data_IF_795226817187
#
_entry.id   IF_795226817187
#
_cell.length_a   1.000
_cell.length_b   1.000
_cell.length_c   1.000
_cell.angle_alpha   90.00
_cell.angle_beta   90.00
_cell.angle_gamma   90.00
#
_symmetry.space_group_name_H-M   'P 1'
#
loop_
_entity.id
_entity.type
_entity.pdbx_description
1 polymer ?
#
# COMPACT_ATOMS: atom_id res chain seq x y z
N UNK A 1 -38.51 -9.30 -2.15
CA UNK A 1 -37.97 -9.26 -0.63
C UNK A 1 -37.11 -10.30 -0.20
N UNK A 2 -35.81 -10.24 -0.49
CA UNK A 2 -34.63 -10.79 -0.36
C UNK A 2 -34.82 -10.60 1.51
N UNK A 3 -34.66 -12.47 2.23
CA UNK A 3 -34.50 -12.03 3.71
C UNK A 3 -33.42 -11.11 3.75
N UNK A 4 -33.62 -11.13 5.24
CA UNK A 4 -32.14 -10.19 5.92
C UNK A 4 -30.66 -10.69 5.55
N UNK A 5 -30.64 -12.52 4.89
CA UNK A 5 -29.53 -13.18 4.94
C UNK A 5 -29.02 -12.93 3.68
N UNK A 6 -30.09 -12.74 2.55
CA UNK A 6 -29.22 -12.44 1.21
C UNK A 6 -29.53 -10.96 0.88
N UNK A 7 -29.51 -9.52 1.61
CA UNK A 7 -28.83 -8.62 1.68
C UNK A 7 -27.73 -8.19 2.47
N UNK A 8 -27.06 -9.38 3.76
CA UNK A 8 -26.06 -9.25 4.01
C UNK A 8 -24.88 -9.73 3.09
N UNK A 9 -25.52 -11.10 2.31
CA UNK A 9 -24.36 -11.91 1.53
C UNK A 9 -24.07 -10.70 0.54
N UNK A 10 -25.27 -9.87 -0.28
CA UNK A 10 -24.64 -8.73 -1.30
C UNK A 10 -23.86 -7.92 -0.48
N UNK A 11 -23.77 -7.34 0.67
CA UNK A 11 -22.89 -6.32 1.11
C UNK A 11 -21.43 -7.32 0.96
N UNK A 12 -21.57 -8.47 1.74
CA UNK A 12 -19.99 -9.26 1.68
C UNK A 12 -19.46 -9.37 0.53
N UNK A 13 -20.59 -9.90 -0.97
CA UNK A 13 -19.94 -9.49 -1.61
C UNK A 13 -19.41 -8.04 -2.48
N UNK A 14 -20.33 -6.69 -2.25
CA UNK A 14 -19.69 -5.97 -2.90
C UNK A 14 -18.17 -5.31 -1.79
N UNK A 15 -17.80 -6.15 -0.75
CA UNK A 15 -16.77 -6.04 0.05
C UNK A 15 -15.48 -6.58 -0.88
N UNK A 16 -16.14 -7.75 -1.18
CA UNK A 16 -14.99 -8.19 -1.66
C UNK A 16 -14.45 -8.09 -3.47
N UNK A 17 -15.68 -7.33 -3.99
CA UNK A 17 -15.27 -6.57 -5.09
C UNK A 17 -14.40 -5.53 -5.16
N UNK A 18 -14.97 -4.61 -4.16
CA UNK A 18 -14.36 -3.07 -3.57
C UNK A 18 -12.85 -3.53 -3.19
N UNK A 19 -12.56 -4.73 -2.97
CA UNK A 19 -11.06 -5.52 -2.72
C UNK A 19 -10.60 -5.78 -3.82
N UNK A 20 -11.38 -5.58 -4.74
CA UNK A 20 -10.53 -6.41 -6.22
C UNK A 20 -11.17 -7.95 -6.75
N UNK A 21 -11.71 -8.94 -5.37
CA UNK A 21 -11.36 -10.10 -5.34
C UNK A 21 -12.56 -9.93 -6.21
N UNK A 22 -12.34 -11.56 -7.19
CA UNK A 22 -13.50 -12.29 -7.73
C UNK A 22 -13.84 -13.47 -7.15
N UNK A 23 -15.29 -13.28 -6.30
CA UNK A 23 -15.69 -14.81 -5.16
C UNK A 23 -16.55 -14.92 -6.88
N UNK A 24 -16.71 -16.30 -6.34
CA UNK A 24 -17.89 -17.05 -6.90
C UNK A 24 -19.24 -17.14 -5.82
N UNK A 25 -19.90 -17.31 -6.32
CA UNK A 25 -21.49 -17.54 -4.83
C UNK A 25 -21.93 -18.93 -5.01
N UNK A 26 -21.50 -19.56 -4.11
CA UNK A 26 -22.40 -20.91 -3.79
C UNK A 26 -21.59 -21.81 -4.88
N UNK A 27 -20.66 -21.81 -5.93
CA UNK A 27 -20.24 -22.32 -6.97
C UNK A 27 -18.44 -22.33 -6.65
N UNK A 28 -18.10 -22.81 -7.68
CA UNK A 28 -16.90 -22.74 -8.27
C UNK A 28 -15.88 -23.53 -9.36
N UNK A 29 -15.63 -23.03 -10.39
CA UNK A 29 -15.17 -23.58 -12.04
C UNK A 29 -13.42 -24.33 -11.50
N UNK A 30 -13.31 -24.06 -10.72
CA UNK A 30 -12.09 -24.41 -10.30
C UNK A 30 -12.10 -26.18 -10.01
N UNK A 31 -11.84 -26.68 -10.81
CA UNK A 31 -12.17 -28.46 -10.86
C UNK A 31 -11.56 -29.56 -9.39
N UNK A 32 -10.90 -28.43 -9.44
CA UNK A 32 -10.02 -29.19 -7.64
C UNK A 32 -10.62 -28.90 -6.82
N UNK A 33 -11.11 -28.11 -6.59
CA UNK A 33 -11.94 -27.05 -5.45
C UNK A 33 -13.48 -27.85 -5.54
N UNK A 34 -14.00 -28.14 -7.02
CA UNK A 34 -15.15 -28.69 -6.56
C UNK A 34 -15.25 -29.86 -6.51
N UNK A 35 -14.02 -31.35 -6.91
CA UNK A 35 -13.95 -32.30 -6.35
C UNK A 35 -13.46 -32.10 -4.71
N UNK A 36 -12.59 -31.34 -4.04
CA UNK A 36 -12.62 -31.49 -2.77
C UNK A 36 -14.07 -31.03 -2.02
N UNK A 37 -15.02 -30.00 -2.58
CA UNK A 37 -16.38 -29.59 -1.70
C UNK A 37 -17.80 -30.97 -1.81
N UNK A 38 -17.31 -32.00 -3.50
CA UNK A 38 -18.41 -32.47 -3.80
C UNK A 38 -19.32 -33.69 -2.92
N UNK A 39 -18.33 -33.75 -1.37
CA UNK A 39 -19.15 -34.60 -0.88
C UNK A 39 -18.99 -33.84 0.54
N UNK A 40 -18.72 -32.26 0.74
CA UNK A 40 -18.87 -31.69 1.56
C UNK A 40 -20.25 -30.82 2.62
N UNK A 41 -20.96 -31.85 2.83
CA UNK A 41 -21.94 -31.15 3.00
C UNK A 41 -21.79 -31.17 4.79
N UNK A 42 -22.26 -30.20 5.46
CA UNK A 42 -22.76 -29.79 6.69
C UNK A 42 -23.28 -30.76 7.11
N UNK A 43 -24.36 -31.15 6.94
CA UNK A 43 -25.28 -31.96 7.40
C UNK A 43 -24.72 -33.46 7.11
N UNK A 44 -23.75 -33.88 7.12
CA UNK A 44 -23.09 -35.33 6.17
C UNK A 44 -24.07 -36.27 5.70
N UNK A 45 -24.63 -35.63 4.22
CA UNK A 45 -26.12 -36.32 3.45
C UNK A 45 -25.12 -36.74 2.44
N UNK A 46 -23.64 -36.14 2.88
CA UNK A 46 -22.95 -36.98 1.18
C UNK A 46 -23.11 -35.84 0.14
N UNK A 47 -23.91 -34.73 0.01
CA UNK A 47 -24.10 -33.74 -0.73
C UNK A 47 -23.39 -32.82 -1.12
N UNK A 48 -23.02 -32.11 -2.19
CA UNK A 48 -22.24 -31.51 -2.35
C UNK A 48 -21.76 -30.02 -1.08
N UNK A 49 -20.78 -29.55 -1.36
CA UNK A 49 -20.62 -28.58 -0.09
C UNK A 49 -20.70 -27.32 -1.04
N UNK A 50 -21.54 -26.06 -0.58
CA UNK A 50 -21.54 -24.75 -1.12
C UNK A 50 -21.53 -23.73 -0.02
N UNK A 51 -20.37 -23.56 0.00
CA UNK A 51 -19.86 -22.07 1.08
C UNK A 51 -20.50 -21.37 0.32
N UNK A 52 -21.03 -19.88 0.99
CA UNK A 52 -21.44 -18.74 0.70
C UNK A 52 -20.29 -18.25 -0.59
N UNK A 53 -19.65 -17.41 -0.18
CA UNK A 53 -18.80 -17.09 -1.27
C UNK A 53 -17.40 -18.24 -1.62
N UNK A 54 -16.46 -17.88 -2.24
CA UNK A 54 -14.89 -18.98 -2.51
C UNK A 54 -14.37 -18.24 -3.77
N UNK A 55 -13.13 -17.61 -3.68
CA UNK A 55 -12.07 -17.46 -4.10
C UNK A 55 -10.81 -17.80 -4.39
N UNK A 56 -10.01 -17.78 -5.86
CA UNK A 56 -8.25 -17.90 -5.60
C UNK A 56 -7.96 -16.85 -5.53
N UNK A 57 -6.56 -16.66 -4.70
CA UNK A 57 -6.02 -15.10 -4.51
C UNK A 57 -4.61 -15.58 -4.89
N UNK A 58 -3.86 -15.64 -5.86
CA UNK A 58 -2.56 -15.87 -5.47
C UNK A 58 -2.12 -16.87 -4.54
N UNK A 59 -3.16 -18.03 -5.26
CA UNK A 59 -2.45 -19.56 -4.83
C UNK A 59 -3.23 -19.82 -3.29
N UNK A 60 -3.98 -18.37 -2.88
CA UNK A 60 -4.44 -18.70 -1.43
C UNK A 60 -6.39 -19.16 -2.04
N UNK A 61 -6.96 -19.98 -1.23
CA UNK A 61 -8.35 -19.72 -1.02
C UNK A 61 -8.75 -18.96 0.18
N UNK A 62 -9.63 -18.42 -0.68
CA UNK A 62 -10.67 -17.53 0.48
C UNK A 62 -12.05 -18.59 0.55
N UNK A 63 -12.70 -19.02 1.75
CA UNK A 63 -13.86 -19.58 2.01
C UNK A 63 -14.59 -18.89 2.88
N UNK A 64 -15.83 -18.03 2.80
CA UNK A 64 -16.89 -17.56 2.89
C UNK A 64 -18.17 -18.23 3.26
N UNK A 65 -18.31 -17.85 4.88
CA UNK A 65 -19.88 -18.03 5.44
C UNK A 65 -20.73 -16.73 5.67
N UNK A 66 -21.51 -16.63 5.20
CA UNK A 66 -22.16 -15.65 6.28
C UNK A 66 -23.31 -15.90 6.99
N UNK A 67 -23.58 -14.95 7.87
CA UNK A 67 -25.00 -15.17 8.73
C UNK A 67 -25.30 -13.61 9.41
N UNK A 68 -26.64 -13.54 8.84
CA UNK A 68 -27.47 -12.10 9.79
C UNK A 68 -27.76 -11.94 10.60
N UNK A 69 -27.53 -12.93 11.78
CA UNK A 69 -27.63 -12.89 13.36
C UNK A 69 -26.75 -13.06 13.82
N UNK A 70 -26.04 -11.57 14.40
CA UNK A 70 -24.59 -11.62 14.97
C UNK A 70 -24.08 -12.46 15.85
N UNK A 71 -24.87 -13.29 16.82
CA UNK A 71 -25.12 -14.76 17.96
C UNK A 71 -24.77 -15.68 16.96
N UNK A 72 -24.61 -15.57 15.61
CA UNK A 72 -24.53 -16.79 14.86
C UNK A 72 -22.45 -16.92 14.42
N UNK A 73 -21.85 -16.00 14.91
CA UNK A 73 -20.36 -15.93 14.45
C UNK A 73 -19.97 -17.24 14.41
N UNK A 74 -19.85 -17.93 15.85
CA UNK A 74 -18.97 -18.67 16.20
C UNK A 74 -19.36 -19.27 17.69
N UNK A 75 -19.49 -20.69 17.67
CA UNK A 75 -20.34 -21.62 18.86
C UNK A 75 -18.46 -22.55 18.58
N UNK A 76 -18.09 -22.38 20.57
CA UNK A 76 -16.78 -23.22 20.92
C UNK A 76 -17.37 -23.75 22.03
N UNK A 77 -16.83 -25.34 21.60
CA UNK A 77 -16.71 -26.17 22.67
C UNK A 77 -16.01 -25.71 23.98
N UNK A 78 -16.47 -26.67 25.13
CA UNK A 78 -16.38 -26.75 26.57
C UNK A 78 -14.41 -26.31 26.60
N UNK A 79 -13.54 -26.48 25.78
CA UNK A 79 -12.40 -26.30 25.77
C UNK A 79 -11.67 -24.84 25.19
N UNK A 80 -12.67 -24.43 24.41
CA UNK A 80 -12.66 -22.70 23.86
C UNK A 80 -12.72 -23.32 23.01
N UNK A 81 -12.20 -24.22 21.93
CA UNK A 81 -11.94 -24.12 20.58
C UNK A 81 -13.15 -23.97 19.80
N UNK A 82 -13.01 -24.19 18.36
CA UNK A 82 -14.03 -24.01 17.50
C UNK A 82 -14.42 -25.36 17.34
N UNK A 83 -15.91 -25.38 17.80
CA UNK A 83 -17.03 -26.64 17.64
C UNK A 83 -16.39 -27.19 16.01
N UNK A 84 -16.79 -28.62 15.57
CA UNK A 84 -17.25 -28.97 14.73
C UNK A 84 -18.00 -30.28 14.77
N UNK A 85 -18.97 -29.64 15.56
CA UNK A 85 -20.28 -30.51 15.08
C UNK A 85 -21.21 -30.07 14.20
N UNK A 86 -22.17 -31.13 14.16
CA UNK A 86 -23.05 -30.81 12.83
C UNK A 86 -23.77 -30.12 13.38
N UNK A 87 -24.35 -29.50 14.20
CA UNK A 87 -25.21 -28.19 14.72
C UNK A 87 -24.04 -26.63 14.25
N UNK A 88 -22.79 -27.11 15.14
CA UNK A 88 -21.65 -25.69 14.83
C UNK A 88 -21.58 -25.40 13.60
N UNK A 89 -21.29 -26.52 12.74
CA UNK A 89 -20.72 -26.18 11.12
C UNK A 89 -22.60 -25.44 10.12
N UNK A 90 -23.34 -26.14 10.66
CA UNK A 90 -24.71 -25.57 9.72
C UNK A 90 -25.08 -24.50 10.42
N UNK A 91 -25.14 -23.69 11.95
CA UNK A 91 -25.92 -22.85 12.36
C UNK A 91 -24.85 -21.38 12.41
N UNK A 92 -23.77 -21.67 12.46
CA UNK A 92 -22.75 -20.71 13.01
C UNK A 92 -21.67 -20.67 11.41
N UNK A 93 -21.26 -19.37 11.09
CA UNK A 93 -20.61 -18.80 10.04
C UNK A 93 -19.04 -19.36 9.95
N UNK A 94 -18.12 -19.21 11.52
CA UNK A 94 -17.37 -19.25 11.28
C UNK A 94 -16.39 -20.90 11.44
N UNK A 95 -17.85 -21.81 12.45
CA UNK A 95 -17.37 -23.00 12.29
C UNK A 95 -18.33 -23.95 10.68
N UNK A 96 -18.63 -23.09 9.71
CA UNK A 96 -19.12 -23.45 8.78
C UNK A 96 -18.10 -23.32 7.50
N UNK A 97 -17.12 -22.14 7.62
CA UNK A 97 -16.48 -21.76 7.48
C UNK A 97 -14.88 -22.86 7.29
N UNK A 98 -14.72 -22.91 8.85
CA UNK A 98 -13.83 -24.01 9.03
C UNK A 98 -13.84 -25.07 8.66
N UNK A 99 -14.93 -25.58 8.52
CA UNK A 99 -15.42 -27.01 7.92
C UNK A 99 -15.04 -27.11 6.49
N UNK A 100 -15.69 -26.35 5.96
CA UNK A 100 -14.97 -25.98 4.31
C UNK A 100 -13.41 -25.94 4.21
N UNK A 101 -12.78 -25.21 4.61
CA UNK A 101 -11.30 -24.78 4.99
C UNK A 101 -10.71 -26.67 4.65
N UNK A 102 -11.03 -27.16 6.05
CA UNK A 102 -10.80 -28.55 6.20
C UNK A 102 -10.80 -29.58 5.17
N UNK A 103 -12.09 -29.30 4.36
CA UNK A 103 -12.49 -30.50 3.48
C UNK A 103 -11.54 -29.54 2.03
N UNK A 104 -10.86 -28.41 1.68
CA UNK A 104 -10.17 -28.12 0.52
C UNK A 104 -8.74 -28.66 1.21
N UNK A 105 -8.44 -28.45 2.03
CA UNK A 105 -6.87 -28.79 2.13
C UNK A 105 -7.05 -30.50 2.29
N UNK A 106 -7.90 -31.26 2.57
CA UNK A 106 -7.87 -32.55 2.57
C UNK A 106 -7.75 -32.62 1.05
N UNK A 107 -8.69 -32.27 0.38
CA UNK A 107 -9.25 -32.69 -1.25
C UNK A 107 -8.58 -32.22 -2.16
N UNK A 108 -7.33 -31.10 -2.22
CA UNK A 108 -6.92 -30.37 -2.73
C UNK A 108 -5.81 -30.57 -2.76
N UNK A 109 -4.82 -29.57 -3.74
CA UNK A 109 -3.23 -29.16 -3.78
C UNK A 109 -3.11 -27.81 -3.18
N UNK A 110 -4.45 -27.13 -2.85
CA UNK A 110 -4.25 -25.94 -1.66
C UNK A 110 -3.63 -26.47 -0.44
N UNK A 111 -2.83 -26.28 -0.01
CA UNK A 111 -2.52 -25.88 1.56
C UNK A 111 -2.82 -24.37 2.29
N UNK A 112 -2.89 -23.33 1.82
CA UNK A 112 -3.20 -22.11 2.61
C UNK A 112 -4.54 -21.75 2.08
N UNK A 113 -5.56 -21.51 3.49
CA UNK A 113 -6.75 -21.40 3.65
C UNK A 113 -7.26 -20.25 4.28
N UNK A 114 -7.70 -18.96 4.04
CA UNK A 114 -8.31 -18.16 5.12
C UNK A 114 -10.03 -18.69 4.44
N UNK A 115 -10.30 -19.29 5.84
CA UNK A 115 -11.52 -19.61 6.25
C UNK A 115 -12.49 -17.63 7.08
N UNK A 116 -13.27 -17.53 6.28
CA UNK A 116 -14.11 -16.16 7.15
C UNK A 116 -15.38 -16.44 7.28
N UNK A 117 -15.34 -16.47 8.56
CA UNK A 117 -17.33 -15.98 9.51
C UNK A 117 -17.25 -15.22 9.29
N UNK A 118 -18.55 -14.44 8.80
CA UNK A 118 -19.23 -12.81 9.21
C UNK A 118 -20.46 -13.12 9.18
N UNK A 119 -21.03 -12.06 10.03
CA UNK A 119 -22.33 -12.05 10.92
C UNK A 119 -22.67 -10.94 11.27
N UNK A 120 -23.77 -10.58 11.07
CA UNK A 120 -24.46 -9.47 11.08
C UNK A 120 -25.45 -8.51 10.13
N UNK A 121 -24.97 -7.11 9.63
CA UNK A 121 -25.99 -6.42 8.71
C UNK A 121 -24.87 -5.38 8.39
N UNK A 122 -25.23 -4.65 7.33
CA UNK A 122 -24.09 -3.95 6.50
C UNK A 122 -23.95 -2.77 7.75
N UNK A 123 -24.54 -2.27 8.79
CA UNK A 123 -24.28 -1.39 10.00
C UNK A 123 -23.40 -2.14 10.95
N UNK A 124 -23.62 -3.21 11.01
CA UNK A 124 -23.16 -3.72 12.43
C UNK A 124 -22.74 -5.60 11.88
N UNK A 125 -21.67 -5.75 12.01
CA UNK A 125 -21.16 -6.63 11.53
C UNK A 125 -20.00 -6.87 11.95
N UNK A 126 -19.67 -8.31 12.30
CA UNK A 126 -18.06 -8.54 12.24
C UNK A 126 -17.75 -9.81 11.26
N UNK A 127 -16.43 -9.49 10.81
CA UNK A 127 -15.93 -10.48 9.24
C UNK A 127 -14.28 -10.86 10.05
N UNK A 128 -14.54 -12.29 10.49
CA UNK A 128 -13.49 -13.00 11.48
C UNK A 128 -12.81 -14.52 10.56
N UNK A 129 -11.75 -13.95 10.40
CA UNK A 129 -11.01 -14.49 9.61
C UNK A 129 -10.02 -16.04 10.25
N UNK A 130 -9.90 -16.66 9.64
CA UNK A 130 -9.08 -17.97 10.13
C UNK A 130 -7.82 -18.35 9.45
N UNK A 131 -6.85 -18.26 9.51
CA UNK A 131 -6.09 -18.80 8.57
C UNK A 131 -5.66 -20.86 8.81
N UNK A 132 -6.02 -21.48 7.80
CA UNK A 132 -6.39 -22.90 8.03
C UNK A 132 -5.08 -23.72 7.27
N UNK A 133 -4.05 -24.41 7.89
CA UNK A 133 -3.57 -25.14 7.01
C UNK A 133 -3.31 -26.80 7.23
N UNK A 134 -2.38 -27.41 7.07
CA UNK A 134 -2.61 -28.83 6.91
C UNK A 134 -2.15 -29.57 8.43
N UNK A 135 -1.71 -28.42 9.05
CA UNK A 135 -1.08 -28.57 10.08
C UNK A 135 -1.02 -27.71 11.51
N UNK A 136 -2.09 -26.39 11.19
CA UNK A 136 -2.42 -25.57 12.05
C UNK A 136 -3.69 -25.10 11.73
N UNK A 137 -4.62 -24.41 12.55
CA UNK A 137 -5.47 -23.34 12.74
C UNK A 137 -5.51 -22.16 13.38
N UNK A 138 -5.13 -21.07 12.99
CA UNK A 138 -4.85 -19.94 13.65
C UNK A 138 -5.92 -18.77 13.53
N UNK A 139 -6.56 -18.54 14.45
CA UNK A 139 -7.83 -17.44 14.44
C UNK A 139 -6.85 -15.95 14.39
N UNK A 140 -7.59 -14.97 13.48
CA UNK A 140 -6.84 -13.77 13.06
C UNK A 140 -7.49 -12.61 13.67
N UNK A 141 -7.10 -11.54 14.33
CA UNK A 141 -7.98 -10.39 14.12
C UNK A 141 -9.16 -10.46 13.21
N UNK A 142 -9.55 -9.96 13.70
CA UNK A 142 -11.15 -9.82 13.34
C UNK A 142 -10.88 -8.41 12.03
N UNK A 143 -11.43 -8.27 10.83
CA UNK A 143 -10.97 -7.52 9.84
C UNK A 143 -12.06 -6.51 9.51
N UNK A 144 -12.31 -5.31 8.82
CA UNK A 144 -13.82 -4.50 8.34
C UNK A 144 -13.61 -4.43 7.14
N UNK A 145 -12.92 -5.05 6.48
CA UNK A 145 -12.67 -5.34 4.82
C UNK A 145 -11.51 -6.15 4.48
N UNK A 146 -11.88 -6.74 3.23
CA UNK A 146 -10.80 -7.82 2.33
C UNK A 146 -9.71 -7.32 1.65
N UNK A 147 -9.54 -6.21 2.01
CA UNK A 147 -8.55 -5.06 1.27
C UNK A 147 -6.69 -6.04 1.36
N UNK A 148 -6.86 -6.62 3.10
CA UNK A 148 -5.49 -7.28 3.01
C UNK A 148 -5.30 -8.75 2.47
N UNK A 149 -6.37 -9.17 2.20
CA UNK A 149 -6.99 -10.68 1.33
C UNK A 149 -6.26 -10.28 -0.15
N UNK A 150 -6.85 -9.04 -1.18
CA UNK A 150 -6.20 -8.46 -2.48
C UNK A 150 -5.23 -9.48 -2.85
N UNK A 151 -5.44 -9.25 -4.20
CA UNK A 151 -3.60 -10.44 -5.10
C UNK A 151 -3.01 -9.27 -4.53
N UNK A 152 -2.58 -7.91 -4.24
CA UNK A 152 -1.97 -6.96 -3.86
C UNK A 152 -1.26 -7.29 -2.47
N UNK A 153 -1.98 -7.74 -1.48
CA UNK A 153 -1.77 -7.48 0.17
C UNK A 153 -1.74 -9.17 0.48
N UNK A 154 -2.15 -10.00 0.33
CA UNK A 154 -2.57 -11.54 0.98
C UNK A 154 -1.67 -12.15 1.13
N UNK A 155 -0.10 -12.19 0.30
CA UNK A 155 1.04 -12.25 0.35
C UNK A 155 1.50 -11.78 1.75
N UNK A 156 1.46 -10.52 1.66
CA UNK A 156 1.95 -9.52 2.71
C UNK A 156 1.53 -9.82 4.32
N UNK A 157 0.24 -9.94 3.92
CA UNK A 157 -0.72 -10.60 5.35
C UNK A 157 -0.19 -11.73 5.77
N UNK A 158 -0.39 -12.95 4.89
CA UNK A 158 0.23 -14.12 5.35
C UNK A 158 1.49 -13.87 6.38
N UNK A 159 2.53 -13.41 5.23
CA UNK A 159 3.66 -13.29 6.22
C UNK A 159 3.30 -12.62 7.78
N UNK A 160 2.65 -11.47 7.79
CA UNK A 160 2.90 -11.08 9.19
C UNK A 160 2.16 -11.28 10.16
N UNK A 161 0.74 -11.96 10.02
CA UNK A 161 -0.21 -11.75 10.64
C UNK A 161 -0.33 -13.43 10.79
N UNK A 162 0.05 -14.30 9.68
CA UNK A 162 0.36 -15.85 9.99
C UNK A 162 1.27 -16.06 10.63
N UNK A 163 2.89 -16.41 9.98
CA UNK A 163 3.93 -16.42 9.91
C UNK A 163 4.82 -15.48 11.20
N UNK A 164 4.23 -14.82 11.91
CA UNK A 164 4.92 -13.09 13.14
C UNK A 164 5.87 -12.74 12.26
N UNK A 165 5.92 -12.38 11.11
CA UNK A 165 7.39 -11.94 10.70
C UNK A 165 6.90 -10.58 11.07
N UNK A 166 8.09 -9.89 11.09
CA UNK A 166 8.38 -8.37 11.90
C UNK A 166 7.50 -7.57 10.53
N UNK A 167 6.74 -6.62 10.97
CA UNK A 167 6.96 -6.05 9.41
C UNK A 167 8.18 -5.10 9.26
N UNK A 168 8.14 -4.65 7.81
CA UNK A 168 9.75 -3.83 7.78
C UNK A 168 8.95 -2.10 8.35
N UNK A 169 8.09 -2.28 8.25
CA UNK A 169 7.36 -1.13 9.13
C UNK A 169 8.18 -0.60 10.25
N UNK A 170 8.50 -1.27 11.42
CA UNK A 170 8.99 -2.09 12.62
C UNK A 170 10.82 -1.70 12.41
N UNK A 171 11.30 -1.70 11.15
CA UNK A 171 12.55 -0.96 11.25
C UNK A 171 12.63 0.51 11.90
N UNK A 172 13.55 -0.14 12.60
CA UNK A 172 13.92 1.27 13.74
C UNK A 172 14.35 2.38 12.74
N UNK A 173 13.84 3.74 13.19
CA UNK A 173 14.13 4.96 12.82
C UNK A 173 15.91 4.99 12.33
N UNK A 174 16.50 4.09 13.26
CA UNK A 174 17.84 4.06 12.85
C UNK A 174 17.95 3.16 12.05
N UNK A 175 17.89 2.17 11.66
CA UNK A 175 17.71 1.54 10.49
C UNK A 175 17.88 2.03 9.55
N UNK A 176 16.73 2.53 8.88
CA UNK A 176 16.35 3.94 7.84
C UNK A 176 17.25 5.05 7.81
N UNK A 177 18.13 5.63 8.91
CA UNK A 177 18.82 6.09 8.91
C UNK A 177 20.50 6.07 8.46
N UNK A 178 20.53 4.55 8.82
CA UNK A 178 21.94 3.66 8.38
C UNK A 178 21.69 3.45 6.52
N UNK A 179 20.81 2.88 6.42
CA UNK A 179 20.38 3.14 4.37
C UNK A 179 20.49 4.41 3.75
N UNK A 180 20.10 5.43 4.64
CA UNK A 180 19.96 6.81 3.73
C UNK A 180 21.35 7.42 4.11
N UNK A 181 22.41 7.29 5.03
CA UNK A 181 23.32 7.51 5.59
C UNK A 181 24.51 6.37 4.00
N UNK A 182 24.47 5.57 4.13
CA UNK A 182 25.26 4.34 3.07
C UNK A 182 24.83 5.04 1.74
N UNK A 183 23.25 5.38 1.52
CA UNK A 183 23.14 5.89 0.35
C UNK A 183 23.54 7.57 -0.24
N UNK A 184 23.47 8.24 1.04
CA UNK A 184 24.40 9.42 0.39
C UNK A 184 25.83 9.06 0.43
N UNK A 185 26.73 8.33 0.96
CA UNK A 185 27.83 7.74 0.40
C UNK A 185 27.79 7.24 -1.02
N UNK A 186 27.26 6.85 -1.44
CA UNK A 186 27.15 6.69 -3.25
C UNK A 186 26.82 7.28 -3.98
N UNK A 187 25.80 8.44 -3.55
CA UNK A 187 25.34 9.36 -4.42
C UNK A 187 26.51 10.05 -4.45
N UNK A 188 27.39 10.66 -3.15
CA UNK A 188 28.49 11.58 -3.32
C UNK A 188 30.16 10.67 -4.23
N UNK A 189 30.12 9.55 -3.74
CA UNK A 189 31.22 8.98 -4.27
C UNK A 189 31.57 8.33 -6.01
N UNK A 190 30.07 8.32 -6.54
CA UNK A 190 29.62 7.68 -8.02
C UNK A 190 29.14 9.05 -8.53
N UNK A 191 27.69 9.62 -7.95
CA UNK A 191 27.05 10.31 -8.82
C UNK A 191 27.13 12.01 -8.92
N UNK A 192 28.79 12.55 -8.16
CA UNK A 192 28.45 13.63 -8.30
C UNK A 192 27.60 14.84 -7.82
N UNK A 193 26.77 14.27 -7.09
CA UNK A 193 25.04 15.13 -6.68
C UNK A 193 25.38 16.04 -5.57
N UNK A 194 25.13 16.94 -5.82
CA UNK A 194 24.45 18.04 -4.75
C UNK A 194 23.74 17.49 -3.91
N UNK A 195 23.66 17.97 -2.91
CA UNK A 195 22.53 17.94 -1.66
C UNK A 195 21.02 18.18 -1.96
N UNK A 196 20.64 18.58 -3.00
CA UNK A 196 19.45 19.36 -3.50
C UNK A 196 19.22 17.93 -4.34
N UNK A 197 19.81 17.66 -5.45
CA UNK A 197 19.58 16.47 -6.05
C UNK A 197 19.42 15.33 -5.44
N UNK A 198 20.12 14.80 -4.57
CA UNK A 198 19.99 13.50 -3.88
C UNK A 198 18.63 13.00 -3.79
N UNK A 199 17.52 13.80 -3.09
CA UNK A 199 16.50 13.36 -3.00
C UNK A 199 15.69 13.19 -4.12
N UNK A 200 15.88 14.46 -4.76
CA UNK A 200 15.32 14.44 -6.47
C UNK A 200 15.63 13.09 -7.18
N UNK A 201 17.08 12.60 -6.86
CA UNK A 201 16.98 11.43 -8.01
C UNK A 201 16.59 10.29 -6.75
N UNK A 202 16.62 9.99 -5.58
CA UNK A 202 15.83 9.25 -4.82
C UNK A 202 14.23 8.98 -5.00
N UNK A 203 13.60 10.21 -5.78
CA UNK A 203 11.94 10.66 -5.80
C UNK A 203 11.97 10.05 -7.13
N UNK A 204 13.03 10.53 -8.13
CA UNK A 204 12.52 9.46 -9.54
C UNK A 204 12.53 8.38 -9.68
N UNK A 205 13.70 7.72 -8.95
CA UNK A 205 13.77 6.20 -8.94
C UNK A 205 12.91 5.44 -8.39
N UNK A 206 12.07 6.24 -7.51
CA UNK A 206 10.82 5.33 -6.32
C UNK A 206 9.82 5.29 -7.06
N UNK A 207 9.27 6.54 -7.95
CA UNK A 207 8.37 6.88 -9.10
C UNK A 207 8.52 5.42 -10.67
N UNK A 208 10.05 5.61 -10.74
CA UNK A 208 10.01 4.69 -12.16
C UNK A 208 10.02 3.41 -11.57
N UNK A 209 10.10 2.94 -10.46
CA UNK A 209 9.82 1.30 -9.88
C UNK A 209 8.51 1.47 -9.53
N UNK A 210 7.26 2.36 -9.67
CA UNK A 210 6.13 1.62 -10.07
C UNK A 210 5.42 1.53 -10.84
N UNK A 211 6.29 1.67 -12.05
CA UNK A 211 6.09 1.72 -13.26
C UNK A 211 6.51 0.00 -13.45
N UNK A 212 7.01 -0.80 -12.37
CA UNK A 212 7.42 -1.94 -12.67
C UNK A 212 5.89 -3.22 -13.20
N UNK A 213 5.18 -2.48 -12.75
CA UNK A 213 3.70 -2.98 -12.61
C UNK A 213 3.13 -2.99 -14.32
N UNK A 214 3.54 -2.15 -14.71
CA UNK A 214 4.02 -1.47 -16.51
C UNK A 214 4.74 -2.30 -17.19
N UNK A 215 5.73 -3.07 -16.81
CA UNK A 215 6.42 -3.37 -18.06
C UNK A 215 8.16 -2.71 -17.48
N UNK A 216 8.09 -2.17 -16.44
CA UNK A 216 9.41 -1.32 -16.62
C UNK A 216 10.49 -2.35 -15.60
N UNK A 217 11.55 -2.63 -16.08
CA UNK A 217 12.88 -3.69 -15.78
C UNK A 217 13.68 -2.57 -15.13
N UNK A 218 14.68 -2.90 -14.34
CA UNK A 218 16.04 -2.73 -13.50
C UNK A 218 16.88 -3.34 -14.82
N UNK A 219 17.07 -4.45 -15.22
CA UNK A 219 17.23 -5.19 -16.00
C UNK A 219 17.68 -4.38 -17.32
N UNK A 220 16.52 -2.86 -17.35
CA UNK A 220 16.63 -2.57 -18.69
C UNK A 220 17.91 -1.81 -18.92
N UNK A 221 18.24 -1.02 -17.33
CA UNK A 221 19.62 -0.07 -17.12
C UNK A 221 20.53 -0.94 -17.76
N UNK A 222 21.64 -0.89 -18.43
CA UNK A 222 22.45 -1.51 -19.67
C UNK A 222 23.29 -0.62 -19.52
N UNK A 223 23.58 0.92 -19.19
CA UNK A 223 24.23 1.46 -20.15
C UNK A 223 24.70 2.07 -20.92
N UNK A 224 23.81 1.60 -21.92
CA UNK A 224 24.21 1.93 -23.11
C UNK A 224 24.38 3.46 -23.64
N UNK A 225 25.45 3.81 -24.60
CA UNK A 225 25.71 5.17 -24.95
C UNK A 225 24.68 5.83 -25.67
N UNK A 226 23.90 4.98 -26.04
CA UNK A 226 22.66 5.64 -27.17
C UNK A 226 21.01 5.78 -27.16
N UNK A 227 20.76 4.88 -26.12
CA UNK A 227 19.69 5.21 -24.77
C UNK A 227 20.17 4.42 -23.52
N UNK A 228 20.42 6.13 -22.88
CA UNK A 228 21.40 6.08 -21.26
C UNK A 228 20.11 5.99 -20.72
N UNK A 229 20.74 5.11 -19.44
CA UNK A 229 20.24 4.43 -18.36
C UNK A 229 19.23 6.22 -17.54
N UNK A 230 19.82 7.45 -17.56
CA UNK A 230 19.00 8.19 -17.44
C UNK A 230 18.05 8.64 -18.35
N UNK A 231 18.26 8.58 -19.63
CA UNK A 231 16.91 8.50 -20.49
C UNK A 231 16.11 7.98 -19.90
N UNK A 232 16.46 6.68 -20.06
CA UNK A 232 15.44 5.05 -19.45
C UNK A 232 14.85 5.69 -18.32
N UNK A 233 15.51 6.10 -17.20
CA UNK A 233 14.43 6.34 -15.99
C UNK A 233 14.25 7.63 -16.09
N UNK A 234 14.46 8.73 -17.28
CA UNK A 234 13.45 9.97 -16.84
C UNK A 234 12.36 9.65 -17.28
N UNK A 235 12.38 8.85 -18.70
CA UNK A 235 10.73 8.37 -19.15
C UNK A 235 9.93 7.64 -18.05
N UNK A 236 10.35 7.05 -17.64
CA UNK A 236 9.44 5.98 -16.54
C UNK A 236 9.03 7.02 -15.73
N UNK A 237 9.95 7.99 -15.01
CA UNK A 237 9.58 9.28 -14.11
C UNK A 237 8.48 10.06 -15.22
N UNK A 238 8.72 10.64 -16.15
CA UNK A 238 7.61 10.79 -16.80
C UNK A 238 6.29 10.37 -17.25
N UNK A 239 6.03 8.92 -17.39
CA UNK A 239 4.97 7.68 -17.63
C UNK A 239 4.49 8.24 -16.02
N UNK A 240 5.18 7.98 -15.10
CA UNK A 240 4.71 7.40 -13.87
C UNK A 240 3.43 8.79 -13.42
N UNK A 241 4.22 9.94 -13.32
CA UNK A 241 3.61 11.45 -13.11
C UNK A 241 2.98 11.84 -14.28
N UNK A 242 2.19 11.46 -15.95
CA UNK A 242 1.46 11.16 -16.72
C UNK A 242 0.40 10.28 -15.90
N UNK A 243 0.54 9.46 -15.76
CA UNK A 243 -0.12 7.85 -15.33
C UNK A 243 -1.15 8.54 -13.43
N UNK A 244 -0.21 9.27 -12.74
CA UNK A 244 -0.85 10.40 -11.91
C UNK A 244 -1.35 11.19 -11.85
N UNK A 245 -1.85 11.62 -13.51
CA UNK A 245 -2.68 12.71 -13.89
C UNK A 245 -2.43 13.97 -13.44
N UNK A 246 -1.09 14.78 -13.18
CA UNK A 246 -0.37 15.62 -12.64
C UNK A 246 -0.98 16.73 -13.58
N UNK A 247 -1.61 17.74 -13.14
CA UNK A 247 -2.34 18.66 -13.84
C UNK A 247 -2.25 19.85 -12.85
N UNK A 248 -1.88 20.73 -14.12
CA UNK A 248 -2.16 21.46 -15.31
C UNK A 248 -0.52 20.83 -16.02
N UNK A 249 -0.79 20.76 -17.68
CA UNK A 249 0.55 20.58 -17.65
C UNK A 249 2.00 21.37 -18.03
N UNK A 250 1.60 22.79 -17.19
CA UNK A 250 2.42 23.48 -16.44
C UNK A 250 3.27 23.38 -15.27
N UNK A 251 2.28 22.42 -14.66
CA UNK A 251 2.92 21.87 -13.37
C UNK A 251 3.97 20.66 -13.69
N UNK A 252 3.36 20.17 -14.60
CA UNK A 252 3.99 18.71 -14.95
C UNK A 252 5.42 19.00 -15.01
N UNK A 253 5.50 19.84 -16.61
CA UNK A 253 6.49 20.48 -16.83
C UNK A 253 7.55 21.31 -15.92
N UNK A 254 7.26 21.87 -14.66
CA UNK A 254 7.75 22.20 -13.96
C UNK A 254 8.51 21.41 -13.01
N UNK A 255 7.67 19.87 -12.71
CA UNK A 255 7.83 19.00 -11.70
C UNK A 255 9.21 18.28 -12.67
N UNK A 256 9.00 17.80 -13.73
CA UNK A 256 9.59 17.10 -14.53
C UNK A 256 11.01 18.10 -14.69
N UNK A 257 11.38 19.36 -15.12
CA UNK A 257 11.96 20.18 -15.32
C UNK A 257 13.25 19.82 -14.13
N UNK A 258 12.84 20.05 -12.73
CA UNK A 258 13.70 19.58 -11.77
C UNK A 258 14.76 18.14 -11.45
N UNK A 259 14.00 17.45 -12.38
CA UNK A 259 14.56 15.94 -12.54
C UNK A 259 15.58 15.70 -13.89
N UNK A 260 15.49 17.20 -14.89
CA UNK A 260 16.01 16.69 -15.98
C UNK A 260 17.71 16.52 -16.08
N UNK A 261 18.01 16.58 -14.41
CA UNK A 261 19.94 16.81 -14.75
C UNK A 261 20.09 15.18 -14.79
N UNK A 262 19.28 14.32 -14.38
CA UNK A 262 19.01 12.47 -14.20
C UNK A 262 19.25 12.57 -15.35
N UNK A 263 18.61 12.93 -17.12
CA UNK A 263 18.68 12.94 -18.01
C UNK A 263 20.38 13.63 -18.85
N UNK A 264 20.40 14.50 -18.57
CA UNK A 264 21.70 15.32 -19.03
C UNK A 264 22.78 14.88 -18.35
N UNK A 265 22.51 14.08 -17.36
CA UNK A 265 24.00 13.85 -16.46
C UNK A 265 25.13 12.40 -16.93
N UNK A 266 26.37 12.99 -18.04
CA UNK A 266 26.85 11.43 -18.25
C UNK A 266 27.47 10.53 -17.25
N UNK A 267 27.85 11.21 -16.06
CA UNK A 267 28.52 10.74 -15.09
C UNK A 267 27.49 9.48 -14.19
N UNK A 268 26.00 10.13 -14.76
CA UNK A 268 24.90 9.19 -13.73
C UNK A 268 24.68 7.63 -14.59
N UNK A 269 24.93 8.01 -16.17
CA UNK A 269 24.66 6.73 -16.89
C UNK A 269 25.97 6.07 -17.23
N UNK A 270 27.13 6.81 -17.11
CA UNK A 270 27.91 6.16 -18.17
C UNK A 270 28.57 5.04 -16.99
N UNK A 271 29.04 3.63 -18.10
CA UNK A 271 29.85 2.98 -17.23
C UNK A 271 30.61 2.95 -15.83
N UNK A 272 30.63 2.28 -14.46
CA UNK A 272 31.39 2.69 -13.49
C UNK A 272 32.28 1.81 -13.42
N UNK A 273 33.96 1.66 -13.50
CA UNK A 273 34.48 0.60 -12.85
C UNK A 273 34.37 -0.42 -11.90
N UNK A 274 34.12 0.55 -10.83
CA UNK A 274 34.04 0.00 -9.31
C UNK A 274 32.50 -0.64 -8.87
N UNK A 275 31.74 0.15 -9.62
CA UNK A 275 30.43 -0.81 -9.70
C UNK A 275 30.32 -1.86 -10.66
N UNK A 276 31.21 -1.37 -11.80
CA UNK A 276 30.68 -2.52 -12.91
C UNK A 276 28.98 -2.81 -13.15
N UNK A 277 28.81 -1.67 -13.39
CA UNK A 277 27.51 -0.95 -13.68
C UNK A 277 27.45 0.69 -13.77
N UNK A 278 26.53 0.85 -14.50
CA UNK A 278 26.37 2.77 -14.31
C UNK A 278 25.71 3.16 -12.92
N UNK A 279 26.21 3.93 -12.46
CA UNK A 279 25.85 5.04 -10.80
C UNK A 279 24.44 4.50 -10.78
N UNK A 280 23.22 5.27 -11.49
CA UNK A 280 22.01 5.44 -11.35
C UNK A 280 21.08 3.52 -11.31
N UNK A 281 22.27 2.79 -11.88
CA UNK A 281 21.61 1.58 -11.97
C UNK A 281 21.92 1.43 -10.63
N UNK A 282 22.51 1.32 -10.23
CA UNK A 282 23.39 0.65 -8.63
C UNK A 282 22.92 1.42 -7.49
N UNK A 283 22.09 2.62 -7.81
CA UNK A 283 20.99 3.63 -7.12
C UNK A 283 20.07 2.98 -6.76
N UNK A 284 19.26 2.64 -7.98
CA UNK A 284 17.95 2.27 -8.35
C UNK A 284 18.05 0.36 -8.10
N UNK A 285 19.10 -0.03 -7.90
CA UNK A 285 19.09 -1.25 -7.37
C UNK A 285 18.79 -1.69 -5.88
N UNK A 286 19.56 -0.75 -4.85
CA UNK A 286 20.09 -0.60 -3.96
C UNK A 286 18.88 0.12 -2.97
N UNK A 287 18.10 1.34 -3.87
CA UNK A 287 16.81 1.99 -3.58
C UNK A 287 15.70 1.06 -3.28
N UNK A 288 15.41 0.26 -4.39
CA UNK A 288 14.68 -1.22 -4.88
C UNK A 288 14.61 -1.90 -3.47
N UNK A 289 15.63 -2.60 -3.37
CA UNK A 289 16.36 -3.69 -2.46
C UNK A 289 15.89 -3.35 -0.59
N UNK A 290 16.34 -1.90 -0.52
CA UNK A 290 16.47 -1.75 0.48
C UNK A 290 15.58 -0.34 1.36
N UNK A 291 14.75 0.40 0.16
CA UNK A 291 13.95 1.30 0.56
C UNK A 291 12.23 1.55 -0.21
N UNK A 292 12.24 1.05 -1.23
CA UNK A 292 11.28 0.77 -1.97
C UNK A 292 10.49 -0.46 -1.21
N UNK A 293 10.60 -1.34 -0.90
CA UNK A 293 9.92 -2.23 -0.25
C UNK A 293 9.18 -1.67 1.03
N UNK A 294 10.11 -0.95 2.03
CA UNK A 294 9.58 -0.43 3.08
C UNK A 294 8.71 0.92 2.80
N UNK A 295 8.22 1.35 1.61
CA UNK A 295 7.77 2.32 1.32
C UNK A 295 6.28 1.46 0.49
N UNK A 296 6.33 0.95 -0.02
CA UNK A 296 5.46 0.45 -0.59
C UNK A 296 4.56 -0.62 0.65
N UNK A 297 5.27 -0.86 1.27
CA UNK A 297 4.62 -2.00 2.44
C UNK A 297 3.78 -0.85 3.41
N UNK A 298 3.92 0.44 2.92
CA UNK A 298 3.79 1.62 4.25
C UNK A 298 1.82 2.64 3.73
N UNK A 299 1.31 1.90 4.07
CA UNK A 299 0.29 3.25 4.30
C UNK A 299 0.35 3.55 5.62
N UNK A 300 1.54 4.22 5.98
CA UNK A 300 2.26 5.15 7.21
C UNK A 300 2.17 6.58 7.14
N UNK A 301 1.84 7.23 8.22
CA UNK A 301 1.88 8.53 8.05
C UNK A 301 3.32 9.44 8.19
N UNK A 302 4.21 8.64 8.19
CA UNK A 302 5.68 8.50 7.65
C UNK A 302 6.11 9.69 6.66
N UNK A 303 6.75 10.42 6.69
CA UNK A 303 7.01 11.20 5.04
C UNK A 303 8.78 10.75 4.83
N UNK A 304 8.93 9.63 4.83
CA UNK A 304 9.80 8.27 4.16
C UNK A 304 11.00 10.05 3.40
N UNK A 305 10.17 10.64 2.31
CA UNK A 305 10.98 11.20 1.58
C UNK A 305 11.53 12.65 2.54
N UNK A 306 10.90 13.41 3.27
CA UNK A 306 11.59 14.17 4.16
C UNK A 306 12.30 13.81 4.56
N UNK A 307 12.31 12.70 5.77
CA UNK A 307 13.62 12.09 6.08
C UNK A 307 14.43 12.00 5.86
N UNK A 308 14.46 11.36 4.31
CA UNK A 308 15.69 11.17 3.38
C UNK A 308 16.39 13.14 3.20
N UNK A 309 15.41 13.61 2.73
CA UNK A 309 15.81 15.03 2.56
C UNK A 309 16.74 15.55 3.57
N UNK A 310 16.01 15.63 5.32
CA UNK A 310 16.53 15.90 6.22
C UNK A 310 17.95 15.01 6.19
N UNK A 311 18.26 14.26 6.47
CA UNK A 311 19.39 13.05 6.42
C UNK A 311 20.53 13.52 5.68
N UNK A 312 20.23 14.23 4.32
CA UNK A 312 20.88 14.42 3.01
C UNK A 312 21.70 15.90 3.61
N UNK A 313 20.65 16.70 3.71
CA UNK A 313 21.17 17.77 4.11
C UNK A 313 21.92 18.24 5.67
N UNK A 314 21.85 17.18 6.29
CA UNK A 314 22.66 16.54 7.89
C UNK A 314 24.27 16.73 7.13
N UNK A 315 23.85 15.87 6.37
CA UNK A 315 25.30 15.03 6.23
C UNK A 315 26.23 16.39 5.30
N UNK A 316 25.96 17.22 4.64
CA UNK A 316 26.18 17.88 4.23
C UNK A 316 27.38 19.11 4.77
N UNK A 317 27.21 18.60 6.13
CA UNK A 317 28.52 19.50 6.68
C UNK A 317 28.19 20.87 7.36
N UNK A 318 27.10 21.14 6.65
CA UNK A 318 26.37 22.66 7.23
C UNK A 318 25.41 22.65 8.73
N UNK A 319 25.67 23.18 9.17
CA UNK A 319 24.74 23.03 10.90
C UNK A 319 22.82 23.35 10.33
N UNK A 320 22.45 22.69 9.16
CA UNK A 320 20.97 22.31 8.20
C UNK A 320 21.11 24.03 8.45
N UNK A 321 21.78 24.96 8.54
CA UNK A 321 21.75 26.74 8.23
C UNK A 321 21.96 26.89 6.79
N UNK A 322 22.94 26.44 6.16
CA UNK A 322 22.82 26.64 5.01
C UNK A 322 22.08 26.43 3.71
N UNK A 323 20.90 25.53 4.49
CA UNK A 323 19.53 25.51 3.27
C UNK A 323 18.40 25.80 3.87
N UNK A 324 18.33 26.55 4.82
CA UNK A 324 17.09 26.97 5.42
C UNK A 324 15.80 26.18 5.92
N UNK A 325 15.73 24.79 5.72
CA UNK A 325 14.98 23.68 5.53
C UNK A 325 15.40 23.18 6.92
N UNK A 326 13.57 22.88 7.67
CA UNK A 326 13.42 22.06 8.53
C UNK A 326 12.67 20.92 8.25
N UNK A 327 12.77 20.05 8.47
CA UNK A 327 11.79 18.73 7.86
C UNK A 327 11.35 18.43 9.77
N UNK A 328 9.89 18.57 9.73
CA UNK A 328 8.95 18.33 10.63
C UNK A 328 9.20 17.28 11.17
N UNK A 329 9.28 16.46 12.29
CA UNK A 329 9.27 15.33 13.03
C UNK A 329 7.85 14.40 12.35
N UNK A 330 8.20 13.29 12.01
CA UNK A 330 6.57 12.51 12.10
C UNK A 330 6.07 12.81 13.41
N UNK A 331 6.24 12.38 14.24
CA UNK A 331 5.40 12.73 15.73
C UNK A 331 4.93 13.66 16.26
N UNK A 332 5.75 14.85 15.24
CA UNK A 332 4.80 16.34 15.55
C UNK A 332 3.42 16.06 14.53
N UNK A 333 3.87 16.10 13.19
CA UNK A 333 2.98 15.92 12.56
C UNK A 333 1.43 14.73 12.94
N UNK A 334 1.96 13.32 13.21
CA UNK A 334 0.56 12.74 13.61
C UNK A 334 0.27 13.63 15.00
N UNK A 335 0.81 14.17 16.24
CA UNK A 335 0.44 14.59 17.05
C UNK A 335 -0.47 15.81 16.96
N UNK A 336 -0.44 17.20 15.80
CA UNK A 336 -1.02 17.96 15.43
C UNK A 336 -2.51 17.19 14.92
N UNK A 337 -2.06 16.26 14.13
CA UNK A 337 -3.67 15.46 13.61
C UNK A 337 -4.51 15.24 14.54
N UNK A 338 -4.01 14.47 15.50
CA UNK A 338 -5.07 14.23 16.79
C UNK A 338 -5.69 15.43 17.89
N UNK A 339 -4.81 16.25 17.81
CA UNK A 339 -4.95 17.82 18.35
C UNK A 339 -6.23 18.51 17.77
N UNK A 340 -6.52 18.26 16.55
CA UNK A 340 -7.12 19.47 15.86
C UNK A 340 -8.49 18.02 15.82
N UNK A 341 -8.34 16.93 15.83
CA UNK A 341 -9.41 16.05 16.18
C UNK A 341 -9.90 15.58 14.78
N UNK A 342 -9.11 15.50 13.29
CA UNK A 342 -8.97 15.63 11.99
C UNK A 342 -10.01 14.60 11.47
N UNK A 343 -11.17 14.95 10.69
CA UNK A 343 -11.89 14.20 10.62
C UNK A 343 -11.76 13.57 9.02
N UNK A 344 -12.49 13.01 8.20
CA UNK A 344 -12.75 12.25 6.61
C UNK A 344 -12.97 13.54 5.93
N UNK A 345 -13.94 14.50 6.68
CA UNK A 345 -15.03 15.29 5.68
C UNK A 345 -14.10 16.18 5.69
N UNK A 346 -13.02 16.90 6.73
CA UNK A 346 -12.47 18.15 6.59
C UNK A 346 -11.60 18.26 5.01
N UNK A 347 -10.72 19.20 5.01
CA UNK A 347 -10.28 20.13 4.14
C UNK A 347 -8.48 20.19 4.86
N UNK A 348 -7.37 19.88 4.50
CA UNK A 348 -5.96 20.18 4.83
C UNK A 348 -5.79 21.23 3.72
N UNK A 349 -5.33 22.82 4.20
CA UNK A 349 -4.66 22.98 3.89
C UNK A 349 -3.20 23.51 4.72
N UNK A 350 -1.70 23.34 3.85
CA UNK A 350 -0.37 24.09 4.15
C UNK A 350 0.02 24.54 3.16
N UNK A 351 0.02 26.07 3.96
CA UNK A 351 0.53 27.16 2.73
C UNK A 351 2.34 27.15 2.64
N UNK A 352 2.88 26.30 3.41
CA UNK A 352 3.88 26.28 3.28
C UNK A 352 4.85 24.82 3.45
N UNK A 353 4.09 23.95 2.89
CA UNK A 353 4.58 22.74 3.21
C UNK A 353 5.61 21.62 3.10
N UNK A 354 6.14 22.22 2.27
CA UNK A 354 8.14 21.57 2.18
C UNK A 354 7.78 20.32 1.55
N UNK A 355 8.42 19.57 1.78
CA UNK A 355 8.06 17.80 1.75
C UNK A 355 6.73 17.38 1.72
N UNK A 356 5.73 17.92 2.04
CA UNK A 356 4.31 17.82 2.53
C UNK A 356 3.92 16.97 3.76
N UNK A 357 5.09 16.89 4.48
CA UNK A 357 4.91 16.12 5.73
C UNK A 357 3.22 16.01 6.67
N UNK A 358 2.88 17.20 6.80
CA UNK A 358 1.54 17.50 7.44
C UNK A 358 0.47 16.73 6.39
N UNK A 359 0.74 17.24 5.05
CA UNK A 359 0.07 16.65 4.21
C UNK A 359 -0.33 14.87 4.27
N UNK A 360 0.44 14.56 4.19
CA UNK A 360 1.17 13.07 4.07
C UNK A 360 0.38 12.85 5.59
N UNK A 361 0.40 13.19 6.80
CA UNK A 361 0.02 12.71 8.01
C UNK A 361 -1.53 12.55 7.93
N UNK A 362 -2.01 14.04 7.54
CA UNK A 362 -3.44 14.35 7.46
C UNK A 362 -4.23 13.69 6.71
N UNK A 363 -3.76 12.88 5.18
CA UNK A 363 -3.90 12.32 4.29
C UNK A 363 -4.72 10.67 5.10
N UNK A 364 -2.93 10.29 5.37
CA UNK A 364 -3.71 8.82 6.52
C UNK A 364 -3.79 8.53 7.06
N UNK A 365 -4.32 9.98 8.17
CA UNK A 365 -5.46 9.92 9.21
C UNK A 365 -6.90 10.16 8.68
N UNK A 366 -6.92 10.74 7.53
CA UNK A 366 -8.28 10.71 7.41
C UNK A 366 -8.51 9.39 6.49
N UNK A 367 -7.72 8.73 5.75
CA UNK A 367 -8.17 7.44 4.75
C UNK A 367 -8.29 6.35 5.95
N UNK A 368 -7.55 6.57 6.79
CA UNK A 368 -7.66 5.07 7.72
C UNK A 368 -9.10 5.42 8.54
N UNK A 369 -9.98 6.48 8.54
CA UNK A 369 -11.21 7.11 9.55
C UNK A 369 -12.25 7.14 8.29
N UNK A 370 -11.99 6.70 6.83
CA UNK A 370 -12.90 6.61 5.68
C UNK A 370 -13.56 5.16 5.65
N UNK A 371 -14.96 5.78 5.39
CA UNK A 371 -15.53 4.22 5.70
C UNK A 371 -16.22 3.89 4.48
N UNK A 372 -15.86 4.59 3.21
CA UNK A 372 -16.27 4.15 1.49
C UNK A 372 -14.98 4.87 0.67
N UNK A 373 -15.05 3.72 -0.41
CA UNK A 373 -13.89 4.24 -1.47
C UNK A 373 -14.50 5.48 -1.89
N UNK A 374 -15.54 5.58 -1.94
CA UNK A 374 -15.69 7.21 -2.85
C UNK A 374 -15.48 7.89 -1.25
N UNK A 375 -15.61 7.94 -0.70
CA UNK A 375 -14.76 9.17 0.52
C UNK A 375 -13.23 9.31 0.36
N UNK A 376 -12.46 8.04 0.42
CA UNK A 376 -11.28 7.70 0.00
C UNK A 376 -10.31 8.43 -1.26
N UNK A 377 -11.42 8.26 -2.15
CA UNK A 377 -10.92 8.58 -3.14
C UNK A 377 -11.33 10.21 -3.51
N UNK A 378 -12.24 10.59 -2.39
CA UNK A 378 -12.88 12.14 -2.20
C UNK A 378 -11.89 13.17 -1.40
N UNK A 379 -10.96 12.01 -0.62
CA UNK A 379 -9.76 12.62 0.04
C UNK A 379 -8.80 13.23 -0.65
N UNK A 380 -8.20 11.82 -1.44
CA UNK A 380 -6.87 12.29 -2.17
C UNK A 380 -7.56 13.20 -3.34
N UNK A 381 -8.71 13.26 -3.81
CA UNK A 381 -8.38 14.23 -5.09
C UNK A 381 -8.66 15.66 -4.65
N UNK A 382 -9.48 16.32 -3.48
CA UNK A 382 -10.51 17.36 -3.72
C UNK A 382 -9.97 17.95 -2.41
N UNK A 383 -9.67 17.06 -0.74
CA UNK A 383 -9.67 17.65 0.02
C UNK A 383 -8.14 17.86 0.65
N UNK A 384 -6.37 17.76 0.29
CA UNK A 384 -5.28 17.72 0.35
C UNK A 384 -4.75 18.98 -0.65
N UNK A 385 -4.68 20.36 -0.08
CA UNK A 385 -4.09 21.20 -0.47
C UNK A 385 -2.19 21.74 -0.08
N UNK A 386 -1.45 22.12 -0.72
CA UNK A 386 -0.50 22.71 -0.36
C UNK A 386 -0.22 24.15 -1.24
N UNK A 387 1.31 24.62 -0.48
CA UNK A 387 2.06 25.69 -1.32
C UNK A 387 3.27 25.90 -0.76
N UNK A 388 4.13 25.63 -1.69
CA UNK A 388 5.57 25.60 -1.56
C UNK A 388 6.20 26.40 -2.30
N UNK A 389 7.16 27.10 -1.96
CA UNK A 389 7.74 28.55 -2.55
C UNK A 389 9.15 27.81 -3.58
N UNK A 390 9.56 26.83 -2.91
CA UNK A 390 10.57 26.46 -3.53
C UNK A 390 10.44 25.10 -4.69
N UNK A 391 11.02 25.01 -5.73
CA UNK A 391 10.91 24.10 -6.85
C UNK A 391 11.44 22.49 -6.37
N UNK A 392 12.61 22.27 -6.10
CA UNK A 392 12.88 21.44 -5.98
C UNK A 392 12.39 20.65 -4.46
N UNK A 393 11.29 21.32 -3.41
CA UNK A 393 10.74 20.94 -2.34
C UNK A 393 9.34 20.38 -2.83
N UNK A 394 8.95 21.69 -3.86
CA UNK A 394 7.51 21.15 -4.40
C UNK A 394 7.74 20.16 -5.51
N UNK A 395 8.88 19.48 -6.02
CA UNK A 395 8.73 18.46 -6.61
C UNK A 395 8.50 17.54 -5.73
N UNK A 396 9.52 17.50 -4.77
CA UNK A 396 9.87 16.63 -3.94
C UNK A 396 8.02 16.26 -2.96
N UNK A 397 7.66 17.15 -2.75
CA UNK A 397 6.27 16.94 -2.03
C UNK A 397 5.09 16.42 -2.97
N UNK A 398 5.03 16.92 -4.59
CA UNK A 398 4.34 16.20 -5.46
C UNK A 398 4.72 15.03 -5.25
N UNK A 399 5.62 14.34 -5.64
CA UNK A 399 6.40 13.01 -5.53
C UNK A 399 5.92 11.98 -4.52
N UNK A 400 5.84 12.67 -3.25
CA UNK A 400 5.38 12.17 -1.72
C UNK A 400 4.03 11.75 -1.96
N UNK A 401 3.43 12.78 -2.57
CA UNK A 401 1.65 12.48 -2.61
C UNK A 401 1.23 11.50 -3.41
N UNK A 402 1.90 11.43 -4.67
CA UNK A 402 2.18 10.41 -6.18
C UNK A 402 2.08 8.91 -5.49
N UNK A 403 3.16 8.68 -4.36
CA UNK A 403 3.48 7.39 -4.09
C UNK A 403 2.54 6.49 -2.83
N UNK A 404 1.91 7.60 -2.60
CA UNK A 404 0.56 7.29 -1.42
C UNK A 404 -0.86 7.29 -2.26
N UNK A 405 -0.59 7.61 -3.72
CA UNK A 405 -2.01 7.50 -4.32
C UNK A 405 -2.75 8.94 -4.87
N UNK A 406 -2.51 10.03 -4.30
CA UNK A 406 -2.52 11.06 -4.87
C UNK A 406 -2.27 11.70 -6.00
N UNK A 407 -2.90 11.05 -6.94
CA UNK A 407 -2.66 11.26 -8.34
C UNK A 407 -2.54 12.66 -9.24
N UNK A 408 -3.80 13.41 -8.70
CA UNK A 408 -4.11 14.81 -8.65
C UNK A 408 -3.02 15.86 -8.34
N UNK A 409 -2.81 15.50 -6.85
CA UNK A 409 -1.80 16.10 -5.93
C UNK A 409 -2.06 17.90 -6.10
N UNK A 410 -3.39 18.63 -5.34
CA UNK A 410 -3.28 19.68 -5.15
C UNK A 410 -2.28 20.92 -4.32
N UNK A 411 -1.03 20.40 -5.08
CA UNK A 411 -0.12 21.37 -4.61
C UNK A 411 0.31 22.33 -5.47
N UNK A 412 0.56 23.69 -5.24
CA UNK A 412 1.24 24.71 -6.40
C UNK A 412 2.56 24.80 -5.56
N UNK A 413 3.19 25.21 -7.04
CA UNK A 413 4.59 25.74 -6.72
C UNK A 413 4.33 27.88 -6.45
N UNK A 414 4.47 28.12 -5.32
CA UNK A 414 4.78 29.85 -5.71
C UNK A 414 4.88 30.51 -3.94
N UNK A 415 4.84 31.54 -3.62
CA UNK A 415 4.85 32.26 -3.06
C UNK A 415 3.10 32.95 -2.43
N UNK A 416 2.72 31.78 -1.29
CA UNK A 416 1.61 31.73 -0.81
C UNK A 416 0.79 33.31 -0.46
N UNK A 417 2.25 34.53 -0.14
CA UNK A 417 1.76 35.91 0.34
C UNK A 417 1.32 36.75 -1.14
N UNK A 418 1.36 36.00 -2.62
CA UNK A 418 1.26 36.41 -3.62
C UNK A 418 0.42 35.69 -4.67
N UNK A 419 -0.27 34.51 -4.13
CA UNK A 419 -1.14 33.62 -4.15
C UNK A 419 -2.36 34.28 -4.31
N UNK A 420 -3.10 34.15 -5.39
CA UNK A 420 -4.62 35.08 -5.35
C UNK A 420 -5.59 33.62 -4.75
N UNK A 421 -6.37 33.86 -3.59
CA UNK A 421 -7.24 33.13 -2.89
C UNK A 421 -8.40 32.80 -4.06
N UNK A 422 -8.33 32.87 -5.13
CA UNK A 422 -9.36 32.36 -6.48
C UNK A 422 -8.53 31.26 -7.14
N UNK A 423 -6.89 31.30 -6.44
CA UNK A 423 -6.16 30.10 -7.61
C UNK A 423 -6.30 29.06 -6.19
N UNK A 424 -6.87 28.75 -5.48
CA UNK A 424 -6.64 27.77 -4.43
C UNK A 424 -8.27 27.05 -4.25
#
# INVERSE_FOLDING_TARGET
MYGNEGNFDLYIYDLLKEAGITAQYQATDIHELQQALATASKTQTGEQGRPDYIAVVEGYVLVIEDKADRDKLCLRDNDGGISQSVKATTDYALNGALFYARKIIDGSTYKKVFAFGNAGDAKHHTLQPLFVSPDEVIELESVETFENFSARNIEKFYRYAVMGETPPEELQHDEIMTRTKELHEQFRNYGGLSDREKPLVVSAILLALQEKDYGFSLDSLTGDDTNTDGEKLYTQLEKSLKRAKVAPEVKLNQVLKQFEFINTRPVLSEHNEKLNKSPLKSFAEYINNEIYSAIELNSTPKDYLGMFYGEFVRYSGGDGQTLGVVVTPPHITELFCDLVDLKPDDVIFDPCCGTGGFLVAGMHRMLNSAKTDIQRKHIKEKQIYGIELRDDMFSIATTNMILRGDGQSNLTCGDFFRTDSAEL
#
